data_IF_362968269856
#
_entry.id   IF_362968269856
#
_cell.length_a   1.000
_cell.length_b   1.000
_cell.length_c   1.000
_cell.angle_alpha   90.00
_cell.angle_beta   90.00
_cell.angle_gamma   90.00
#
_symmetry.space_group_name_H-M   'P 1'
#
loop_
_entity.id
_entity.type
_entity.pdbx_description
1 polymer ?
#
# COMPACT_ATOMS: atom_id res chain seq x y z
N UNK A 1 -2.32 29.45 -22.22
CA UNK A 1 -3.24 28.87 -21.51
C UNK A 1 -2.34 28.34 -20.31
N UNK A 2 -2.36 28.44 -18.75
CA UNK A 2 -1.76 27.70 -17.92
C UNK A 2 -2.30 26.16 -17.95
N UNK A 3 -1.29 25.37 -17.38
CA UNK A 3 -1.89 24.00 -16.98
C UNK A 3 -3.20 23.66 -15.81
N UNK A 4 -2.98 25.20 -15.08
CA UNK A 4 -3.79 24.98 -14.14
C UNK A 4 -5.12 25.53 -15.06
N UNK A 5 -5.18 26.19 -15.80
CA UNK A 5 -6.61 26.92 -16.51
C UNK A 5 -7.02 25.57 -17.30
N UNK A 6 -6.30 24.73 -17.60
CA UNK A 6 -7.04 23.56 -18.20
C UNK A 6 -7.48 22.44 -17.33
N UNK A 7 -7.04 22.34 -16.35
CA UNK A 7 -7.45 21.81 -15.43
C UNK A 7 -8.64 22.18 -14.89
N UNK A 8 -9.07 23.33 -14.57
CA UNK A 8 -9.91 23.90 -14.27
C UNK A 8 -11.25 23.93 -15.44
N UNK A 9 -10.73 24.19 -16.34
CA UNK A 9 -11.62 24.17 -17.57
C UNK A 9 -12.16 22.65 -17.85
N UNK A 10 -11.64 21.31 -16.99
CA UNK A 10 -12.24 20.01 -17.21
C UNK A 10 -11.65 19.44 -18.32
N UNK A 11 -10.35 20.04 -19.13
CA UNK A 11 -9.82 19.66 -20.43
C UNK A 11 -8.61 18.96 -19.62
N UNK A 12 -8.46 17.64 -20.58
CA UNK A 12 -7.54 16.42 -20.24
C UNK A 12 -6.09 17.19 -20.40
N UNK A 13 -5.22 17.12 -19.18
CA UNK A 13 -4.03 17.84 -19.18
C UNK A 13 -3.35 16.78 -20.61
N UNK A 14 -2.40 17.51 -21.42
CA UNK A 14 -1.14 17.56 -22.43
C UNK A 14 -0.34 16.47 -21.61
N UNK A 15 0.25 15.73 -22.61
CA UNK A 15 0.82 14.55 -22.45
C UNK A 15 1.99 15.12 -21.39
N UNK A 16 2.58 16.03 -21.81
CA UNK A 16 4.10 16.65 -21.30
C UNK A 16 3.33 16.51 -19.50
N UNK A 17 1.96 17.60 -19.40
CA UNK A 17 1.69 17.72 -18.27
C UNK A 17 1.34 16.49 -17.37
N UNK A 18 0.94 15.29 -18.08
CA UNK A 18 0.80 14.22 -18.11
C UNK A 18 2.23 13.39 -17.17
N UNK A 19 3.03 13.42 -17.74
CA UNK A 19 4.13 13.29 -17.59
C UNK A 19 4.71 13.71 -15.92
N UNK A 20 4.43 15.16 -16.61
CA UNK A 20 4.91 15.40 -15.18
C UNK A 20 4.37 14.89 -13.86
N UNK A 21 3.07 15.01 -13.93
CA UNK A 21 1.70 14.87 -13.18
C UNK A 21 2.79 13.67 -12.56
N UNK A 22 2.91 12.17 -13.55
CA UNK A 22 2.93 11.07 -13.18
C UNK A 22 4.40 10.60 -12.37
N UNK A 23 5.32 11.36 -12.79
CA UNK A 23 6.73 11.50 -12.05
C UNK A 23 7.06 11.42 -10.71
N UNK A 24 6.01 13.34 -10.20
CA UNK A 24 5.68 13.94 -8.81
C UNK A 24 4.48 12.69 -8.28
N UNK A 25 3.83 12.30 -9.26
CA UNK A 25 2.90 11.15 -8.20
C UNK A 25 4.49 9.52 -7.36
N UNK A 26 4.93 9.20 -8.70
CA UNK A 26 5.84 8.36 -8.43
C UNK A 26 6.73 8.50 -7.05
N UNK A 27 7.49 10.46 -6.98
CA UNK A 27 8.14 10.74 -6.28
C UNK A 27 7.18 10.35 -5.00
N UNK A 28 6.11 10.93 -5.32
CA UNK A 28 5.00 10.69 -3.44
C UNK A 28 4.63 9.46 -3.04
N UNK A 29 5.32 8.60 -3.75
CA UNK A 29 5.18 7.18 -3.80
C UNK A 29 6.35 6.61 -3.25
N UNK A 30 7.32 7.34 -2.96
CA UNK A 30 8.41 6.64 -2.12
C UNK A 30 7.63 6.97 -0.35
N UNK A 31 8.22 5.63 0.14
CA UNK A 31 7.38 5.53 1.73
C UNK A 31 7.92 7.23 2.36
N UNK A 32 6.82 8.06 3.23
CA UNK A 32 7.04 8.88 3.89
C UNK A 32 8.31 8.06 5.02
N UNK A 33 9.26 9.01 5.21
CA UNK A 33 10.26 8.54 6.33
C UNK A 33 9.27 7.90 7.53
N UNK A 34 8.01 8.64 7.84
CA UNK A 34 7.43 7.95 9.12
C UNK A 34 6.74 6.64 9.02
N UNK A 35 6.28 6.38 7.72
CA UNK A 35 5.94 5.00 7.05
C UNK A 35 7.24 4.02 7.73
N UNK A 36 8.21 4.42 7.19
CA UNK A 36 9.36 3.16 7.05
C UNK A 36 9.88 3.29 8.54
N UNK A 37 10.00 4.23 9.64
CA UNK A 37 9.97 4.17 11.12
C UNK A 37 8.98 3.79 11.64
N UNK A 38 7.65 3.31 11.24
CA UNK A 38 6.20 2.93 11.71
C UNK A 38 6.42 1.37 11.64
N UNK A 39 6.70 0.67 10.36
CA UNK A 39 6.91 -0.07 9.64
C UNK A 39 8.50 -1.17 10.73
N UNK A 40 9.25 -0.68 10.28
CA UNK A 40 10.65 -1.03 11.04
C UNK A 40 10.39 -1.34 12.50
N UNK A 41 9.80 -0.30 13.25
CA UNK A 41 9.11 -0.58 14.93
C UNK A 41 8.33 -1.91 14.97
N UNK A 42 7.26 -1.92 14.32
CA UNK A 42 6.36 -3.42 14.02
C UNK A 42 7.13 -4.59 13.51
N UNK A 43 7.87 -4.37 12.79
CA UNK A 43 8.92 -5.82 12.34
C UNK A 43 9.54 -5.99 13.67
N UNK A 44 10.32 -5.02 14.19
CA UNK A 44 10.97 -5.76 15.19
C UNK A 44 9.80 -6.11 16.75
N UNK A 45 8.71 -5.66 16.68
CA UNK A 45 8.03 -6.15 18.10
C UNK A 45 7.14 -7.07 17.70
N UNK A 46 6.11 -6.90 17.39
CA UNK A 46 5.19 -7.70 16.60
C UNK A 46 5.13 -8.74 15.45
N UNK A 47 5.79 -8.58 14.09
CA UNK A 47 6.04 -9.21 13.28
C UNK A 47 7.29 -10.47 14.29
N UNK A 48 8.31 -9.79 14.38
CA UNK A 48 9.51 -10.85 14.86
C UNK A 48 8.29 -12.37 16.43
N UNK A 49 7.70 -11.17 16.97
CA UNK A 49 7.25 -12.22 18.17
C UNK A 49 6.00 -13.10 17.40
N UNK A 50 5.36 -12.50 16.67
CA UNK A 50 4.33 -13.49 16.13
C UNK A 50 5.46 -14.17 15.04
N UNK A 51 6.64 -14.24 14.66
CA UNK A 51 6.93 -15.15 13.81
C UNK A 51 7.80 -16.27 14.70
N UNK A 52 8.10 -15.94 15.98
CA UNK A 52 8.92 -16.58 17.42
C UNK A 52 7.99 -17.91 17.77
N UNK A 53 6.81 -17.32 17.82
CA UNK A 53 5.74 -18.14 18.06
C UNK A 53 4.70 -19.15 17.51
N UNK A 54 5.09 -18.73 16.19
CA UNK A 54 4.69 -19.83 15.16
C UNK A 54 5.98 -20.99 14.81
N UNK A 55 7.11 -20.41 14.91
CA UNK A 55 8.73 -21.34 15.32
C UNK A 55 8.13 -22.25 16.45
N UNK A 56 8.28 -21.86 17.83
CA UNK A 56 8.20 -22.75 18.86
C UNK A 56 6.47 -23.20 19.08
N UNK A 57 5.48 -23.15 18.06
CA UNK A 57 4.45 -23.94 17.66
C UNK A 57 3.96 -24.03 16.54
N UNK A 58 4.48 -24.94 15.02
CA UNK A 58 4.13 -24.60 13.96
C UNK A 58 2.88 -25.30 13.40
N UNK A 59 1.80 -25.60 14.61
CA UNK A 59 0.38 -26.14 14.39
C UNK A 59 -0.64 -24.57 14.43
N UNK A 60 0.19 -23.40 14.89
CA UNK A 60 -0.70 -22.52 14.32
C UNK A 60 0.03 -21.59 12.95
N UNK A 61 0.45 -22.51 11.75
CA UNK A 61 0.24 -22.21 10.68
C UNK A 61 -1.33 -22.19 9.53
N UNK A 62 -1.42 -21.11 8.95
CA UNK A 62 -2.72 -21.69 8.16
C UNK A 62 -2.40 -21.65 7.04
N UNK A 63 -3.08 -22.60 6.53
CA UNK A 63 -2.95 -22.88 5.12
C UNK A 63 -3.44 -21.30 3.91
N UNK A 64 -2.60 -21.55 3.38
CA UNK A 64 -2.46 -20.01 1.99
C UNK A 64 -3.95 -19.97 1.29
N UNK A 65 -4.23 -21.35 1.16
CA UNK A 65 -5.77 -21.21 0.64
C UNK A 65 -6.43 -20.11 1.10
N UNK A 66 -6.56 -20.74 2.76
CA UNK A 66 -7.72 -20.91 4.00
C UNK A 66 -7.37 -19.01 4.04
N UNK A 67 -6.02 -18.39 4.32
CA UNK A 67 -5.89 -16.83 4.21
C UNK A 67 -6.40 -16.25 2.82
N UNK A 68 -6.27 -16.83 1.70
CA UNK A 68 -7.05 -16.21 0.30
C UNK A 68 -8.54 -15.74 0.48
N UNK A 69 -8.93 -17.34 0.61
CA UNK A 69 -10.62 -17.28 0.72
C UNK A 69 -10.99 -16.19 1.90
N UNK A 70 -10.09 -15.88 3.08
CA UNK A 70 -10.60 -14.92 4.90
C UNK A 70 -10.55 -13.43 3.62
N UNK A 71 -9.30 -13.19 3.05
CA UNK A 71 -9.28 -11.90 2.34
C UNK A 71 -10.51 -11.89 1.14
N UNK A 72 -10.56 -12.08 0.52
CA UNK A 72 -11.87 -12.05 -0.47
C UNK A 72 -13.14 -12.35 0.10
N UNK A 73 -13.21 -12.75 1.26
CA UNK A 73 -14.64 -12.84 2.05
C UNK A 73 -14.95 -11.52 2.64
N UNK A 74 -13.96 -10.94 3.30
CA UNK A 74 -13.28 -9.58 3.88
C UNK A 74 -13.77 -8.74 2.72
N UNK A 75 -13.67 -8.53 1.65
CA UNK A 75 -13.89 -7.78 0.20
C UNK A 75 -14.97 -7.90 -0.51
N UNK A 76 -15.62 -8.73 -0.53
CA UNK A 76 -16.76 -9.02 -0.89
C UNK A 76 -18.16 -8.69 -0.13
N UNK A 77 -17.60 -8.88 1.49
CA UNK A 77 -18.61 -8.10 2.99
C UNK A 77 -18.09 -6.33 2.49
N UNK A 78 -17.44 -5.96 1.72
CA UNK A 78 -16.97 -4.27 1.51
C UNK A 78 -17.89 -3.90 0.29
N UNK A 79 -18.61 -4.20 -0.27
CA UNK A 79 -19.33 -4.11 -1.92
C UNK A 79 -20.86 -4.27 -1.66
#
# INVERSE_FOLDING_TARGET
>A
MSESEAYEAGMSLSADARRRLALRLLESVNPDEAFDQAAEAWLRTEAAAAYDALKADPSRAVPAEDVRARIEAKWAARS
#
